data_IF_395056201571
#
_entry.id   IF_395056201571
#
_cell.length_a   1.000
_cell.length_b   1.000
_cell.length_c   1.000
_cell.angle_alpha   90.00
_cell.angle_beta   90.00
_cell.angle_gamma   90.00
#
_symmetry.space_group_name_H-M   'P 1'
#
loop_
_entity.id
_entity.type
_entity.pdbx_description
1 polymer ?
#
# COMPACT_ATOMS: atom_id res chain seq x y z
N UNK A 1 -11.99 -42.45 -43.83
CA UNK A 1 -11.18 -41.25 -43.92
C UNK A 1 -12.12 -40.28 -43.16
N UNK A 2 -13.81 -40.21 -43.14
CA UNK A 2 -14.38 -38.74 -42.44
C UNK A 2 -13.79 -38.32 -41.08
N UNK A 3 -13.55 -39.87 -40.41
CA UNK A 3 -13.32 -39.38 -38.96
C UNK A 3 -12.34 -39.12 -38.63
N UNK A 4 -10.89 -39.36 -39.62
CA UNK A 4 -9.74 -38.67 -39.61
C UNK A 4 -9.42 -37.60 -39.89
N UNK A 5 -10.29 -36.80 -40.62
CA UNK A 5 -10.47 -35.35 -41.02
C UNK A 5 -11.14 -34.66 -39.77
N UNK A 6 -12.40 -35.39 -39.68
CA UNK A 6 -12.63 -34.78 -37.88
C UNK A 6 -12.21 -34.53 -36.73
N UNK A 7 -10.93 -35.15 -36.48
CA UNK A 7 -10.30 -35.06 -35.69
C UNK A 7 -9.07 -34.44 -36.02
N UNK A 8 -8.62 -34.15 -37.08
CA UNK A 8 -7.79 -33.18 -37.38
C UNK A 8 -8.12 -31.44 -37.35
N UNK A 9 -9.59 -31.56 -37.79
CA UNK A 9 -10.33 -30.54 -37.80
C UNK A 9 -10.38 -30.14 -36.36
N UNK A 10 -10.96 -30.74 -35.58
CA UNK A 10 -10.89 -30.68 -33.94
C UNK A 10 -9.57 -30.46 -33.33
N UNK A 11 -8.47 -31.18 -33.67
CA UNK A 11 -7.40 -30.70 -33.12
C UNK A 11 -6.67 -29.23 -33.47
N UNK A 12 -6.68 -29.07 -34.82
CA UNK A 12 -6.63 -27.99 -35.50
C UNK A 12 -7.70 -26.58 -34.83
N UNK A 13 -9.23 -26.74 -34.65
CA UNK A 13 -9.61 -25.51 -33.79
C UNK A 13 -8.99 -25.87 -32.27
N UNK A 14 -8.85 -26.46 -31.73
CA UNK A 14 -8.22 -26.42 -30.33
C UNK A 14 -6.63 -25.39 -29.88
N UNK A 15 -5.82 -25.91 -31.11
CA UNK A 15 -4.63 -25.21 -31.73
C UNK A 15 -5.23 -23.81 -31.67
N UNK A 16 -5.83 -23.57 -32.23
CA UNK A 16 -6.39 -22.02 -32.88
C UNK A 16 -7.09 -21.32 -31.73
N UNK A 17 -8.27 -22.31 -30.87
CA UNK A 17 -8.26 -21.54 -29.88
C UNK A 17 -7.50 -21.38 -28.44
N UNK A 18 -6.30 -21.66 -28.54
CA UNK A 18 -5.35 -22.22 -27.49
C UNK A 18 -4.34 -20.84 -27.65
N UNK A 19 -3.95 -20.97 -29.38
CA UNK A 19 -3.42 -19.73 -29.52
C UNK A 19 -4.04 -18.32 -29.79
N UNK A 20 -5.44 -17.87 -29.79
CA UNK A 20 -6.19 -17.28 -29.66
C UNK A 20 -6.27 -16.69 -27.75
N UNK A 21 -6.75 -17.69 -27.10
CA UNK A 21 -6.31 -17.17 -25.72
C UNK A 21 -5.34 -17.13 -24.63
N UNK A 22 -4.08 -17.29 -25.72
CA UNK A 22 -2.88 -16.90 -24.90
C UNK A 22 -2.89 -15.77 -25.36
N UNK A 23 -3.21 -15.13 -26.74
CA UNK A 23 -3.04 -13.93 -26.85
C UNK A 23 -3.67 -12.94 -25.87
N UNK A 24 -4.90 -13.03 -26.55
CA UNK A 24 -5.68 -12.14 -25.01
C UNK A 24 -5.75 -12.44 -24.06
N UNK A 25 -4.86 -13.18 -23.32
CA UNK A 25 -4.24 -13.01 -22.00
C UNK A 25 -3.44 -12.37 -21.79
N UNK A 26 -2.33 -12.40 -22.77
CA UNK A 26 -1.44 -11.76 -23.50
C UNK A 26 -1.55 -9.91 -23.18
N UNK A 27 -2.15 -9.98 -23.91
CA UNK A 27 -2.98 -8.33 -23.73
C UNK A 27 -3.96 -8.02 -22.44
N UNK A 28 -4.17 -9.01 -21.47
CA UNK A 28 -5.07 -8.46 -20.41
C UNK A 28 -3.97 -8.18 -19.45
N UNK A 29 -2.52 -8.96 -19.49
CA UNK A 29 -1.40 -8.84 -18.59
C UNK A 29 -0.81 -7.62 -19.06
N UNK A 30 -0.72 -7.31 -20.08
CA UNK A 30 -0.03 -6.06 -20.69
C UNK A 30 -1.32 -4.56 -20.06
N UNK A 31 -2.37 -4.61 -20.07
CA UNK A 31 -3.07 -3.65 -19.24
C UNK A 31 -3.41 -3.82 -18.39
N UNK A 32 -2.97 -4.49 -17.44
CA UNK A 32 -3.22 -4.83 -16.17
C UNK A 32 -1.89 -4.53 -15.74
N UNK A 33 -0.61 -4.73 -16.20
CA UNK A 33 0.86 -3.83 -15.89
C UNK A 33 0.72 -2.37 -16.33
N UNK A 34 0.07 -2.28 -16.86
CA UNK A 34 -0.11 -0.98 -17.49
C UNK A 34 -1.29 0.13 -16.66
N UNK A 35 -2.21 -0.79 -16.38
CA UNK A 35 -3.15 -0.49 -14.58
C UNK A 35 -2.21 -0.20 -13.89
N UNK A 36 -2.07 -1.18 -13.46
CA UNK A 36 -0.74 -0.49 -12.07
C UNK A 36 0.19 0.12 -11.72
N UNK A 37 0.55 -0.02 -13.00
CA UNK A 37 1.99 0.97 -13.13
C UNK A 37 1.28 3.10 -13.02
N UNK A 38 0.23 2.63 -13.91
CA UNK A 38 -0.46 4.60 -13.33
C UNK A 38 -1.31 4.76 -12.33
N UNK A 39 -1.77 3.66 -12.20
CA UNK A 39 -2.24 4.10 -10.83
C UNK A 39 -1.25 4.77 -9.42
N UNK A 40 -2.23 5.46 -9.36
CA UNK A 40 -1.34 6.66 -8.69
C UNK A 40 -0.67 6.01 -7.33
N UNK A 41 0.64 6.02 -6.72
CA UNK A 41 1.32 5.96 -5.71
C UNK A 41 0.30 6.88 -4.51
N UNK A 42 -0.58 7.48 -4.65
CA UNK A 42 -1.34 8.09 -4.11
C UNK A 42 -2.46 7.28 -3.70
N UNK A 43 -3.02 6.51 -4.16
CA UNK A 43 -4.38 5.59 -4.57
C UNK A 43 -3.97 4.89 -2.91
N UNK A 44 -5.28 4.72 -2.45
CA UNK A 44 -5.85 3.45 -1.17
C UNK A 44 -5.44 2.19 -1.10
N UNK A 45 -4.59 1.69 -0.28
CA UNK A 45 -4.46 -0.18 -0.15
C UNK A 45 -5.73 -0.61 -0.74
N UNK A 46 -6.72 -0.47 -0.63
CA UNK A 46 -7.81 -1.04 -0.91
C UNK A 46 -8.19 -1.16 -2.48
N UNK A 47 -8.09 0.26 -3.04
CA UNK A 47 -8.75 0.21 -4.40
C UNK A 47 -6.74 -0.69 -5.39
N UNK A 48 -6.13 -0.12 -5.06
CA UNK A 48 -4.95 -1.44 -5.55
C UNK A 48 -5.25 -2.44 -5.21
N UNK A 49 -5.94 -3.23 -4.07
CA UNK A 49 -5.82 -4.56 -4.02
C UNK A 49 -7.13 -5.29 -4.86
N UNK A 50 -8.03 -4.26 -5.03
CA UNK A 50 -9.21 -4.62 -5.78
C UNK A 50 -9.26 -4.59 -7.30
N UNK A 51 -8.54 -3.87 -7.96
CA UNK A 51 -7.40 -3.82 -8.96
C UNK A 51 -6.95 -4.56 -9.51
N UNK A 52 -6.09 -5.20 -8.45
CA UNK A 52 -5.64 -6.64 -8.50
C UNK A 52 -6.30 -7.87 -8.83
N UNK A 53 -7.19 -8.02 -7.97
CA UNK A 53 -8.06 -9.00 -8.42
C UNK A 53 -8.84 -9.06 -9.43
N UNK A 54 -9.56 -7.97 -9.64
CA UNK A 54 -10.05 -7.70 -10.72
C UNK A 54 -9.81 -7.87 -12.20
N UNK A 55 -8.39 -7.55 -12.23
CA UNK A 55 -7.04 -7.93 -13.55
C UNK A 55 -6.89 -9.46 -12.98
N UNK A 56 -6.34 -10.05 -11.64
CA UNK A 56 -6.31 -11.31 -11.83
C UNK A 56 -7.73 -12.08 -12.55
N UNK A 57 -8.65 -11.71 -12.42
CA UNK A 57 -10.09 -12.22 -12.66
C UNK A 57 -9.78 -12.11 -14.28
N UNK A 58 -9.50 -11.17 -14.53
CA UNK A 58 -9.71 -11.02 -16.25
C UNK A 58 -8.59 -11.91 -16.93
N UNK A 59 -7.41 -11.79 -16.28
CA UNK A 59 -6.28 -12.33 -16.83
C UNK A 59 -6.97 -13.87 -17.12
N UNK A 60 -7.18 -14.72 -15.77
CA UNK A 60 -7.73 -16.52 -16.04
C UNK A 60 -8.83 -16.40 -16.37
N UNK A 61 -9.97 -15.50 -16.47
CA UNK A 61 -11.30 -16.14 -16.41
C UNK A 61 -11.42 -16.36 -14.98
N UNK A 62 -11.49 -16.91 -13.82
CA UNK A 62 -11.68 -17.03 -12.59
C UNK A 62 -11.85 -16.18 -11.56
N UNK A 63 -12.72 -16.49 -10.48
CA UNK A 63 -12.91 -16.03 -9.54
C UNK A 63 -11.73 -15.50 -8.65
N UNK A 64 -11.21 -14.19 -8.80
CA UNK A 64 -10.18 -13.71 -7.72
C UNK A 64 -9.89 -12.79 -6.31
N UNK A 65 -9.44 -13.43 -5.73
CA UNK A 65 -9.37 -12.38 -4.39
C UNK A 65 -7.79 -12.31 -3.95
N UNK A 66 -7.29 -11.19 -3.87
CA UNK A 66 -6.14 -10.58 -3.47
C UNK A 66 -6.34 -10.53 -1.49
N UNK A 67 -5.27 -11.60 -0.82
CA UNK A 67 -5.20 -11.57 0.32
C UNK A 67 -4.28 -10.84 0.90
N UNK A 68 -3.97 -9.97 1.75
CA UNK A 68 -2.74 -9.28 2.26
C UNK A 68 -2.90 -10.25 3.72
N UNK A 69 -1.40 -10.62 4.57
CA UNK A 69 -1.40 -11.43 5.47
C UNK A 69 0.06 -10.45 6.48
N UNK A 70 -0.51 -10.69 7.71
CA UNK A 70 0.21 -10.22 8.68
C UNK A 70 1.33 -10.80 8.73
N UNK A 71 2.54 -10.78 9.74
CA UNK A 71 3.81 -11.19 10.21
C UNK A 71 3.56 -13.15 10.86
N UNK A 72 2.38 -13.31 11.42
CA UNK A 72 1.97 -14.51 11.73
C UNK A 72 1.36 -15.07 10.41
N UNK A 73 0.87 -14.50 9.08
CA UNK A 73 0.48 -15.30 8.09
C UNK A 73 -1.28 -15.54 8.31
N UNK A 74 -1.74 -14.68 9.25
CA UNK A 74 -3.01 -14.36 9.48
C UNK A 74 -3.76 -13.47 8.10
N UNK A 75 -4.77 -13.59 7.70
CA UNK A 75 -5.40 -12.53 7.02
C UNK A 75 -5.41 -11.05 7.62
N UNK A 76 -4.93 -10.37 7.70
CA UNK A 76 -4.96 -8.84 7.75
C UNK A 76 -6.87 -8.46 6.71
N UNK A 77 -5.98 -8.48 5.37
CA UNK A 77 -7.42 -8.02 4.53
C UNK A 77 -6.78 -8.63 3.52
N UNK A 78 -8.71 -8.50 2.50
CA UNK A 78 -8.64 -9.09 1.22
C UNK A 78 -9.77 -8.28 0.49
N UNK A 79 -9.05 -8.33 -1.21
CA UNK A 79 -10.53 -8.04 -1.82
C UNK A 79 -10.75 -8.87 -2.80
N UNK A 80 -11.72 -8.80 -3.24
CA UNK A 80 -12.38 -9.73 -4.23
C UNK A 80 -12.98 -9.76 -5.36
N UNK A 81 -12.99 -10.59 -6.23
CA UNK A 81 -13.60 -10.07 -7.76
C UNK A 81 -14.46 -11.20 -8.10
N UNK A 82 -15.76 -11.35 -8.18
CA UNK A 82 -16.39 -12.47 -8.71
C UNK A 82 -17.43 -13.38 -7.90
N UNK A 83 -16.76 -14.51 -7.23
CA UNK A 83 -16.84 -15.07 -6.96
C UNK A 83 -17.88 -14.63 -5.15
N UNK A 84 -18.96 -15.35 -4.41
CA UNK A 84 -19.74 -15.21 -3.72
C UNK A 84 -18.99 -14.67 -2.31
N UNK A 85 -19.50 -14.08 -1.22
CA UNK A 85 -18.91 -13.20 -0.21
C UNK A 85 -18.28 -14.40 1.29
N UNK A 86 -19.78 -15.67 1.36
CA UNK A 86 -19.40 -16.24 2.06
C UNK A 86 -18.35 -17.34 1.65
N UNK A 87 -18.17 -17.80 0.25
CA UNK A 87 -17.00 -18.70 -0.30
C UNK A 87 -15.60 -17.71 -0.06
N UNK A 88 -15.62 -16.79 -0.19
CA UNK A 88 -14.32 -15.82 0.10
C UNK A 88 -14.10 -15.57 1.91
N UNK A 89 -15.15 -16.16 2.58
CA UNK A 89 -14.66 -15.41 3.56
C UNK A 89 -14.79 -17.16 4.58
N UNK A 90 -14.75 -18.08 3.90
CA UNK A 90 -14.43 -19.49 4.56
C UNK A 90 -13.31 -19.88 4.24
N UNK A 91 -12.66 -19.54 2.55
CA UNK A 91 -11.73 -20.02 2.37
C UNK A 91 -10.13 -19.24 3.20
N UNK A 92 -10.24 -17.56 3.50
CA UNK A 92 -9.69 -17.16 4.21
C UNK A 92 -10.02 -16.96 5.87
N UNK A 93 -10.54 -18.40 5.84
CA UNK A 93 -11.00 -18.51 7.38
C UNK A 93 -9.45 -18.82 8.15
N UNK A 94 -9.55 -18.50 9.52
CA UNK A 94 -7.84 -18.68 10.32
C UNK A 94 -8.01 -20.36 10.40
N UNK A 95 -8.88 -20.58 10.42
CA UNK A 95 -8.22 -22.61 10.47
C UNK A 95 -8.33 -23.46 9.28
N UNK A 96 -8.39 -22.64 8.45
CA UNK A 96 -7.87 -23.45 6.67
C UNK A 96 -6.96 -22.39 5.88
N UNK A 97 -6.76 -20.95 6.20
CA UNK A 97 -5.94 -19.87 5.62
C UNK A 97 -4.37 -19.70 6.52
N UNK A 98 -4.06 -19.83 7.52
CA UNK A 98 -2.98 -20.31 8.28
C UNK A 98 -2.04 -21.01 7.78
N UNK A 99 -2.76 -22.59 7.50
CA UNK A 99 -1.97 -23.47 7.53
C UNK A 99 -1.91 -23.91 5.93
N UNK A 100 -2.33 -23.35 5.17
CA UNK A 100 -2.31 -23.07 3.73
C UNK A 100 -0.87 -21.65 3.57
N UNK A 101 -1.23 -20.92 3.80
CA UNK A 101 0.21 -19.72 4.16
C UNK A 101 1.35 -20.71 4.73
N UNK A 102 1.13 -21.35 5.70
CA UNK A 102 2.16 -21.81 6.21
C UNK A 102 3.08 -22.64 5.09
N UNK A 103 2.12 -23.69 4.13
CA UNK A 103 2.52 -24.40 3.09
C UNK A 103 3.39 -23.76 1.64
N UNK A 104 2.50 -22.94 1.34
CA UNK A 104 2.33 -21.95 0.27
C UNK A 104 3.91 -21.03 0.43
N UNK A 105 4.49 -20.88 1.77
CA UNK A 105 5.71 -20.45 2.35
C UNK A 105 6.59 -21.15 2.00
N UNK A 106 6.72 -22.43 2.32
CA UNK A 106 7.52 -23.92 2.33
C UNK A 106 7.69 -23.70 0.98
N UNK A 107 6.71 -24.10 0.02
CA UNK A 107 7.11 -24.66 -1.43
C UNK A 107 7.50 -23.23 -1.93
N UNK A 108 7.32 -22.15 -1.95
CA UNK A 108 7.43 -21.09 -2.65
C UNK A 108 6.98 -20.67 -4.42
N UNK A 109 6.12 -21.82 -4.76
CA UNK A 109 5.60 -21.82 -5.54
C UNK A 109 3.80 -21.91 -5.76
N UNK A 110 3.18 -21.63 -7.05
CA UNK A 110 1.63 -21.84 -6.76
C UNK A 110 0.96 -22.99 -6.46
N UNK A 111 0.42 -23.03 -5.29
CA UNK A 111 -0.40 -23.94 -4.54
C UNK A 111 -1.41 -24.62 -4.77
N UNK A 112 -1.74 -25.81 -5.21
CA UNK A 112 -3.23 -26.34 -6.02
C UNK A 112 -3.75 -27.09 -4.68
N UNK A 113 -4.85 -27.73 -5.02
CA UNK A 113 -5.62 -28.84 -4.22
C UNK A 113 -4.74 -30.42 -4.14
N UNK A 114 -4.22 -30.31 -5.34
CA UNK A 114 -3.31 -31.22 -5.15
C UNK A 114 -1.72 -31.27 -3.93
N UNK A 115 -1.53 -30.24 -3.58
CA UNK A 115 -0.64 -30.03 -2.87
C UNK A 115 -0.96 -30.25 -1.50
N UNK A 116 -2.12 -30.58 -1.17
CA UNK A 116 -2.92 -30.48 0.25
C UNK A 116 -3.13 -31.73 0.71
N UNK A 117 -2.98 -31.80 1.63
CA UNK A 117 -3.95 -33.12 2.88
C UNK A 117 -5.09 -33.39 2.35
N UNK A 118 -5.13 -34.70 2.23
CA UNK A 118 -6.78 -35.56 1.95
C UNK A 118 -8.00 -34.77 2.61
N UNK A 119 -7.95 -34.16 4.18
CA UNK A 119 -8.68 -32.95 4.62
C UNK A 119 -8.99 -32.00 4.07
N UNK A 120 -7.69 -31.34 4.47
CA UNK A 120 -8.30 -29.58 3.41
C UNK A 120 -8.32 -29.56 1.99
N UNK A 121 -8.15 -30.34 1.20
CA UNK A 121 -8.19 -30.72 0.22
C UNK A 121 -9.62 -31.14 -0.32
N UNK A 122 -10.44 -31.58 0.27
CA UNK A 122 -12.22 -31.95 0.18
C UNK A 122 -12.62 -31.16 0.71
N UNK A 123 -12.40 -30.46 1.71
CA UNK A 123 -13.04 -29.47 2.38
C UNK A 123 -12.92 -27.94 1.23
N UNK A 124 -11.59 -27.94 0.83
CA UNK A 124 -11.54 -26.90 -0.56
C UNK A 124 -12.36 -27.28 -1.27
N UNK A 125 -12.02 -28.63 -2.12
CA UNK A 125 -13.25 -28.94 -3.07
C UNK A 125 -14.35 -28.72 -3.08
N UNK A 126 -15.01 -28.84 -1.56
CA UNK A 126 -16.64 -28.59 -1.47
C UNK A 126 -16.51 -27.20 -1.59
N UNK A 127 -16.04 -26.26 -1.38
CA UNK A 127 -15.77 -24.99 -1.55
C UNK A 127 -15.96 -24.50 -3.06
N UNK A 128 -14.74 -25.31 -3.83
CA UNK A 128 -14.47 -24.93 -5.16
C UNK A 128 -13.97 -26.16 -6.01
N UNK A 129 -15.23 -26.49 -6.71
CA UNK A 129 -15.41 -27.81 -7.19
C UNK A 129 -14.68 -28.09 -8.24
N UNK A 130 -14.50 -26.70 -8.73
CA UNK A 130 -13.84 -26.51 -10.07
C UNK A 130 -12.40 -26.57 -10.38
N UNK A 131 -11.82 -25.79 -8.80
CA UNK A 131 -10.67 -25.88 -8.80
C UNK A 131 -10.03 -24.79 -7.62
N UNK A 132 -9.06 -24.54 -7.23
CA UNK A 132 -8.17 -23.73 -6.34
C UNK A 132 -6.86 -23.85 -6.65
N UNK A 133 -6.50 -22.30 -6.93
CA UNK A 133 -5.33 -22.27 -6.96
C UNK A 133 -4.70 -20.79 -5.89
N UNK A 134 -3.74 -20.95 -5.25
CA UNK A 134 -3.18 -20.23 -4.65
C UNK A 134 -1.87 -19.48 -5.02
N UNK A 135 -1.51 -18.69 -5.10
CA UNK A 135 -0.13 -17.94 -5.76
C UNK A 135 0.39 -16.59 -4.70
N UNK A 136 1.81 -17.08 -4.43
CA UNK A 136 2.19 -16.30 -3.81
C UNK A 136 2.53 -15.22 -4.23
N UNK A 137 2.44 -13.78 -3.53
CA UNK A 137 2.78 -12.69 -3.88
C UNK A 137 3.82 -11.88 -2.90
N UNK A 138 4.89 -11.55 -3.55
CA UNK A 138 5.82 -10.84 -2.97
C UNK A 138 6.77 -11.71 -2.32
N UNK A 139 7.77 -10.66 -1.49
CA UNK A 139 8.54 -11.92 -0.58
C UNK A 139 8.35 -12.20 0.85
N UNK A 140 8.88 -13.56 0.86
CA UNK A 140 8.31 -14.36 2.16
C UNK A 140 6.53 -15.15 1.99
N UNK A 141 6.03 -14.67 1.19
CA UNK A 141 4.41 -14.36 1.09
C UNK A 141 4.07 -13.18 2.22
N UNK A 142 3.89 -11.65 1.51
CA UNK A 142 3.24 -10.94 2.24
C UNK A 142 1.67 -10.78 1.91
N UNK A 143 1.53 -11.33 0.63
CA UNK A 143 -0.03 -11.46 -0.16
C UNK A 143 -0.20 -13.16 -0.24
N UNK A 144 -1.58 -13.53 -0.84
CA UNK A 144 -2.01 -14.22 -1.71
C UNK A 144 -2.59 -13.81 -2.53
N UNK A 145 -2.96 -14.57 -4.06
CA UNK A 145 -3.54 -14.26 -4.76
C UNK A 145 -4.38 -15.68 -4.94
N UNK A 146 -5.57 -15.97 -4.44
CA UNK A 146 -6.56 -16.91 -4.95
C UNK A 146 -7.38 -16.69 -6.16
N UNK A 147 -7.29 -17.90 -6.47
CA UNK A 147 -8.11 -18.02 -8.12
C UNK A 147 -9.56 -19.14 -7.57
N UNK A 148 -10.71 -19.23 -8.23
CA UNK A 148 -11.24 -20.59 -7.61
C UNK A 148 -12.07 -20.13 -9.20
N UNK A 149 -11.88 -21.70 -9.93
CA UNK A 149 -12.23 -21.62 -11.13
C UNK A 149 -14.13 -22.03 -11.13
N UNK A 150 -14.41 -21.21 -12.29
CA UNK A 150 -15.85 -21.13 -12.73
C UNK A 150 -16.31 -22.45 -13.78
N UNK A 151 -15.24 -22.77 -13.99
CA UNK A 151 -16.22 -24.11 -14.98
C UNK A 151 -15.37 -25.51 -15.00
N UNK A 152 -15.71 -26.56 -14.69
CA UNK A 152 -14.98 -27.58 -14.63
C UNK A 152 -13.90 -28.29 -16.35
N UNK A 153 -13.83 -27.51 -17.12
CA UNK A 153 -13.30 -27.82 -18.33
C UNK A 153 -11.70 -27.50 -18.47
N UNK A 154 -11.30 -26.98 -17.37
CA UNK A 154 -9.34 -27.44 -17.54
C UNK A 154 -8.69 -26.37 -16.45
N UNK A 155 -8.37 -26.79 -15.50
CA UNK A 155 -6.88 -26.39 -14.90
C UNK A 155 -6.55 -25.87 -15.28
N UNK A 156 -6.02 -24.05 -14.83
CA UNK A 156 -4.89 -22.77 -15.34
C UNK A 156 -4.08 -23.76 -16.33
N UNK A 157 -4.00 -23.50 -17.29
CA UNK A 157 -3.06 -23.90 -18.35
C UNK A 157 -2.05 -23.84 -17.80
N UNK A 158 -0.77 -24.03 -18.54
CA UNK A 158 0.76 -23.36 -17.88
C UNK A 158 1.12 -22.55 -18.40
N UNK A 159 0.12 -21.65 -19.67
CA UNK A 159 0.30 -20.21 -19.74
C UNK A 159 -0.39 -19.43 -18.92
N UNK A 160 -1.58 -19.66 -18.59
CA UNK A 160 -2.47 -18.86 -17.72
C UNK A 160 -1.21 -18.66 -16.42
N UNK A 161 -0.86 -20.14 -15.80
CA UNK A 161 -0.48 -20.15 -14.50
C UNK A 161 1.16 -19.36 -14.49
N UNK A 162 1.76 -19.21 -16.05
CA UNK A 162 2.80 -18.16 -15.72
C UNK A 162 2.50 -16.81 -16.11
N UNK A 163 1.62 -16.69 -16.94
CA UNK A 163 0.69 -15.04 -16.98
C UNK A 163 0.26 -14.88 -15.53
N UNK A 164 -0.16 -15.73 -14.22
CA UNK A 164 -1.01 -15.23 -12.99
C UNK A 164 0.30 -15.43 -12.17
N UNK A 165 1.39 -15.80 -12.56
CA UNK A 165 2.74 -15.95 -11.89
C UNK A 165 3.59 -14.03 -11.82
N UNK A 166 3.69 -13.90 -13.17
CA UNK A 166 4.06 -12.62 -13.76
C UNK A 166 3.48 -11.56 -13.38
N UNK A 167 2.16 -11.11 -13.15
CA UNK A 167 1.24 -10.42 -12.33
C UNK A 167 1.49 -10.67 -10.93
N UNK A 168 1.43 -11.60 -10.60
CA UNK A 168 1.58 -11.53 -8.98
C UNK A 168 2.87 -10.86 -8.92
N UNK A 169 3.90 -10.92 -9.28
CA UNK A 169 5.43 -9.78 -9.12
C UNK A 169 5.08 -8.42 -9.58
N UNK A 170 4.00 -8.21 -10.43
CA UNK A 170 3.58 -7.00 -10.72
C UNK A 170 3.34 -6.41 -9.41
N UNK A 171 1.68 -7.14 -9.34
CA UNK A 171 0.59 -6.64 -8.02
C UNK A 171 1.88 -6.80 -6.04
N UNK A 172 2.72 -7.62 -6.44
CA UNK A 172 3.88 -7.59 -5.48
C UNK A 172 4.82 -6.06 -5.22
N UNK A 173 5.26 -5.86 -6.47
CA UNK A 173 5.73 -3.98 -6.20
C UNK A 173 5.04 -2.76 -6.66
N UNK A 174 3.15 -3.16 -6.38
CA UNK A 174 2.51 -2.06 -6.38
C UNK A 174 2.37 -2.20 -5.24
N UNK A 175 1.40 -3.23 -4.53
CA UNK A 175 1.59 -3.08 -3.56
C UNK A 175 2.82 -2.61 -2.40
N UNK A 176 3.74 -3.01 -2.58
CA UNK A 176 4.85 -2.38 -1.80
C UNK A 176 5.21 -0.97 -2.30
N UNK A 177 5.09 -0.57 -2.90
CA UNK A 177 4.93 0.99 -3.53
C UNK A 177 3.73 1.65 -2.75
N UNK A 178 2.86 1.29 -2.25
CA UNK A 178 1.83 1.70 -1.77
C UNK A 178 1.77 2.33 -0.67
N UNK A 179 2.86 0.96 0.25
CA UNK A 179 3.13 0.53 1.22
C UNK A 179 4.07 1.42 1.54
N UNK A 180 5.76 2.03 0.80
CA UNK A 180 6.24 2.72 1.01
C UNK A 180 5.70 4.82 1.09
N UNK A 181 4.90 4.63 -0.32
CA UNK A 181 4.46 6.27 -0.26
C UNK A 181 3.26 5.98 0.97
N UNK A 182 2.40 5.52 1.36
CA UNK A 182 1.88 5.91 2.67
C UNK A 182 3.04 5.95 3.57
N UNK A 183 3.90 5.77 4.12
CA UNK A 183 5.66 5.74 5.39
C UNK A 183 5.77 7.29 4.85
N UNK A 184 5.99 7.14 3.78
CA UNK A 184 6.37 8.89 3.55
C UNK A 184 5.52 9.53 3.50
N UNK A 185 4.37 9.41 3.15
CA UNK A 185 3.19 10.62 3.43
C UNK A 185 3.39 10.85 4.96
N UNK A 186 3.25 10.02 6.35
CA UNK A 186 2.99 9.85 7.05
C UNK A 186 4.63 10.63 7.84
N UNK A 187 5.44 10.09 7.34
CA UNK A 187 7.06 10.49 7.54
C UNK A 187 7.10 12.13 7.56
N UNK A 188 6.58 12.88 5.72
CA UNK A 188 6.45 14.04 5.85
C UNK A 188 5.62 14.90 6.79
N UNK A 189 4.32 14.51 6.95
CA UNK A 189 3.44 15.10 7.82
C UNK A 189 3.97 14.81 9.05
N UNK A 190 4.58 14.54 10.08
CA UNK A 190 5.18 14.46 10.77
C UNK A 190 6.53 15.76 11.09
N UNK A 191 6.94 15.47 9.89
CA UNK A 191 8.43 16.59 9.75
C UNK A 191 7.83 18.22 9.18
N UNK A 192 6.76 18.14 8.61
CA UNK A 192 5.94 19.21 8.80
C UNK A 192 5.82 19.82 9.87
N UNK A 193 4.80 19.06 10.77
CA UNK A 193 4.52 19.55 12.05
C UNK A 193 5.44 19.87 13.11
N UNK A 194 6.76 19.08 13.00
CA UNK A 194 7.86 19.54 13.95
C UNK A 194 8.39 20.69 13.48
N UNK A 195 8.41 21.08 11.60
CA UNK A 195 9.06 22.36 11.50
C UNK A 195 7.95 23.84 11.70
N UNK A 196 6.78 23.29 11.33
CA UNK A 196 5.96 24.64 12.06
C UNK A 196 6.19 24.94 13.78
N UNK A 197 6.08 23.46 14.55
CA UNK A 197 6.58 24.03 16.02
C UNK A 197 7.60 24.45 16.48
N UNK A 198 8.77 24.33 15.64
CA UNK A 198 10.08 25.11 15.80
C UNK A 198 10.16 26.45 15.30
N UNK A 199 9.37 26.73 14.49
CA UNK A 199 9.38 27.98 13.84
C UNK A 199 8.69 28.72 14.86
N UNK A 200 7.03 28.22 15.40
CA UNK A 200 6.39 29.09 15.94
C UNK A 200 6.94 29.26 17.48
N UNK A 201 7.77 28.08 17.89
CA UNK A 201 9.02 28.42 19.40
C UNK A 201 9.53 29.45 19.40
N UNK A 202 10.64 29.44 17.82
CA UNK A 202 11.65 30.54 17.60
C UNK A 202 10.87 31.67 17.38
N UNK A 203 9.55 32.14 16.81
CA UNK A 203 9.04 33.12 16.60
C UNK A 203 8.62 33.54 18.27
N UNK A 204 8.18 32.98 18.45
CA UNK A 204 8.09 33.19 20.15
C UNK A 204 9.09 33.78 21.40
N UNK A 205 10.54 33.20 21.18
CA UNK A 205 11.63 33.49 21.62
C UNK A 205 11.92 35.15 21.58
N UNK A 206 11.69 34.97 20.05
CA UNK A 206 12.42 36.58 18.96
C UNK A 206 11.39 38.06 19.84
N UNK A 207 9.63 36.79 19.89
CA UNK A 207 9.20 38.33 20.51
C UNK A 207 9.58 38.42 21.84
N UNK A 208 9.38 37.40 22.58
CA UNK A 208 10.31 37.84 24.12
C UNK A 208 11.49 38.78 24.38
N UNK A 209 12.74 38.01 23.74
CA UNK A 209 13.73 38.44 23.64
C UNK A 209 13.72 40.22 22.83
N UNK A 210 12.88 40.35 22.11
CA UNK A 210 12.44 41.73 21.68
C UNK A 210 11.93 42.81 22.54
N UNK A 211 11.32 41.93 23.22
CA UNK A 211 10.57 42.81 23.88
C UNK A 211 10.71 43.31 25.76
N UNK A 212 12.23 41.77 25.47
CA UNK A 212 12.96 42.31 27.03
C UNK A 212 14.33 43.22 26.83
N UNK A 213 14.52 43.58 25.20
CA UNK A 213 15.59 44.10 24.65
C UNK A 213 14.97 45.96 25.25
N UNK A 214 13.38 46.07 24.56
CA UNK A 214 12.82 46.92 24.46
C UNK A 214 12.75 47.67 25.72
N UNK A 215 12.27 47.05 26.64
CA UNK A 215 11.84 47.28 28.42
C UNK A 215 13.16 47.58 28.79
N UNK A 216 14.35 47.45 28.33
CA UNK A 216 15.59 47.37 29.31
C UNK A 216 16.02 48.59 28.87
N UNK A 217 16.17 48.71 27.57
CA UNK A 217 16.34 50.32 26.95
C UNK A 217 16.00 51.08 27.47
N UNK A 218 14.32 51.25 27.07
CA UNK A 218 13.51 51.71 28.08
C UNK A 218 13.80 52.83 29.29
N UNK A 219 14.33 51.62 30.52
CA UNK A 219 14.32 51.98 31.31
C UNK A 219 15.42 52.89 31.44
N UNK A 220 16.47 52.43 30.74
CA UNK A 220 18.05 53.18 31.33
C UNK A 220 17.66 54.30 29.94
N UNK A 221 16.96 54.74 29.25
CA UNK A 221 16.87 55.78 28.78
C UNK A 221 15.73 56.90 29.67
N UNK A 222 15.03 56.29 30.21
CA UNK A 222 14.32 57.30 31.46
C UNK A 222 15.09 57.67 32.56
N UNK A 223 16.48 56.52 32.99
CA UNK A 223 17.00 56.72 34.05
C UNK A 223 18.12 57.59 34.19
N UNK A 224 18.62 57.46 32.44
CA UNK A 224 19.16 58.45 32.45
C UNK A 224 19.14 59.93 31.82
N UNK A 225 17.66 60.25 31.70
CA UNK A 225 16.59 61.40 31.28
C UNK A 225 16.30 61.94 32.73
N UNK A 226 16.01 61.02 33.44
CA UNK A 226 16.07 61.81 35.02
C UNK A 226 17.37 62.37 35.90
N UNK A 227 18.60 61.57 35.15
CA UNK A 227 19.61 62.19 35.74
C UNK A 227 20.14 63.31 35.13
N UNK A 228 19.85 63.78 34.37
CA UNK A 228 19.84 64.86 33.11
C UNK A 228 18.80 65.94 33.72
N UNK A 229 17.62 65.81 34.00
CA UNK A 229 16.93 66.90 34.56
C UNK A 229 17.52 67.25 36.26
N UNK A 230 17.90 66.19 36.91
CA UNK A 230 18.63 66.56 37.78
C UNK A 230 19.87 67.48 38.25
N UNK A 231 20.60 67.53 36.85
CA UNK A 231 21.65 68.67 36.81
C UNK A 231 21.35 69.58 36.26
N UNK A 232 20.33 69.90 35.72
CA UNK A 232 19.29 71.19 34.87
C UNK A 232 19.36 72.34 36.09
N UNK A 233 18.94 72.19 37.36
CA UNK A 233 18.76 73.13 38.42
C UNK A 233 20.05 73.91 38.56
N UNK A 234 21.15 72.71 38.71
CA UNK A 234 22.70 73.02 39.14
C UNK A 234 23.41 73.73 38.10
N UNK A 235 22.96 73.33 36.87
CA UNK A 235 23.71 74.09 35.56
C UNK A 235 22.87 75.70 35.32
N UNK A 236 21.50 75.87 35.50
CA UNK A 236 20.97 77.19 35.95
C UNK A 236 20.95 78.02 37.05
N UNK A 237 21.68 77.41 38.10
CA UNK A 237 22.05 78.14 39.49
C UNK A 237 22.76 79.05 39.36
N UNK A 238 23.80 78.94 38.19
CA UNK A 238 25.13 79.23 38.66
C UNK A 238 26.16 79.61 39.63
N UNK A 239 27.40 79.82 39.13
CA UNK A 239 28.51 79.51 40.55
C UNK A 239 27.78 80.79 42.00
N UNK A 240 27.08 81.58 41.55
CA UNK A 240 26.41 82.93 42.31
C UNK A 240 25.63 82.81 43.36
N UNK A 241 24.95 81.66 43.25
CA UNK A 241 24.25 80.90 44.88
C UNK A 241 24.86 80.79 45.63
N UNK A 242 26.34 80.36 45.66
CA UNK A 242 27.04 79.90 46.92
C UNK A 242 27.94 81.21 47.63
N UNK A 243 27.65 81.96 47.17
CA UNK A 243 28.29 83.45 47.72
C UNK A 243 27.55 84.40 48.94
N UNK A 244 26.00 84.13 48.74
CA UNK A 244 25.41 84.42 50.04
C UNK A 244 24.39 83.87 51.49
N UNK A 245 25.65 82.22 51.79
CA UNK A 245 25.37 81.99 53.29
C UNK A 245 26.91 81.76 53.75
#
# INVERSE_FOLDING_TARGET
MMWVIKRLLARLRLVRASSSASVERNEALIDAALALANDSAEDELEAVMQQVARRAAAITGAAAALALIDGEGQLERFAAEGADRCTWETITSADLFGPLVARLRVLGRPLGLEDLDDTSARTLAALAPHGLLMVPVGTGVSAVLLLVEPVAEGVLDDDALAAVGMFAMLAATALENVRKFRTLRETCGELRHFAVEVIERRDEQLRHTAQAIHEGIGQRLAAANAQLQALEPLLEGGPDAARER
#
